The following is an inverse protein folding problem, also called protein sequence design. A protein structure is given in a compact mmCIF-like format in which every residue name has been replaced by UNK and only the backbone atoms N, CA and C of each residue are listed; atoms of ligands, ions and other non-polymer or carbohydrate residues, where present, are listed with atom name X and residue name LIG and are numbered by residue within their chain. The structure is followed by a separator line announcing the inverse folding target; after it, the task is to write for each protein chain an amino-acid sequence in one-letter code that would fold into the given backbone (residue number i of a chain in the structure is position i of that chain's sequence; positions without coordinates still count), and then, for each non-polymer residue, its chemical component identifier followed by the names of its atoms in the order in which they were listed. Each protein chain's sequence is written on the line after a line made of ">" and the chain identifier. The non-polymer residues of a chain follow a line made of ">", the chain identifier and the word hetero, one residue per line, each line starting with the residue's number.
data_IF_749765287856
#
_entry.id   IF_749765287856
#
_cell.length_a   1.000
_cell.length_b   1.000
_cell.length_c   1.000
_cell.angle_alpha   90.00
_cell.angle_beta   90.00
_cell.angle_gamma   90.00
#
_symmetry.space_group_name_H-M   'P 1'
#
loop_
_entity.id
_entity.type
_entity.pdbx_description
1 polymer ?
#
# COMPACT_ATOMS: atom_id res chain seq x y z
N UNK A 1 -26.05 12.19 -35.83
CA UNK A 1 -27.32 11.75 -34.79
C UNK A 1 -26.57 12.44 -33.65
N UNK A 2 -27.19 13.46 -32.59
CA UNK A 2 -26.58 14.05 -31.44
C UNK A 2 -26.63 12.54 -30.53
N UNK A 3 -25.21 12.51 -29.85
CA UNK A 3 -24.39 11.97 -28.75
C UNK A 3 -25.62 11.54 -27.48
N UNK A 4 -26.46 10.71 -27.49
CA UNK A 4 -27.34 10.46 -26.52
C UNK A 4 -26.86 10.94 -25.06
N UNK A 5 -27.26 11.87 -24.51
CA UNK A 5 -26.92 12.42 -23.09
C UNK A 5 -26.96 11.11 -22.20
N UNK A 6 -26.25 10.38 -21.04
CA UNK A 6 -25.89 9.29 -20.37
C UNK A 6 -26.93 9.60 -19.51
N UNK A 7 -27.14 11.25 -19.42
CA UNK A 7 -27.48 11.57 -18.41
C UNK A 7 -28.89 12.95 -18.62
N UNK A 8 -29.82 12.84 -18.04
CA UNK A 8 -30.53 14.10 -18.42
C UNK A 8 -30.48 15.12 -17.14
N UNK A 9 -30.10 16.23 -17.90
CA UNK A 9 -29.89 17.73 -16.89
C UNK A 9 -31.03 17.58 -16.08
N UNK A 10 -31.61 16.87 -15.50
CA UNK A 10 -32.84 17.17 -14.84
C UNK A 10 -32.45 15.94 -13.51
N UNK A 11 -31.24 15.63 -13.04
CA UNK A 11 -30.94 14.86 -12.01
C UNK A 11 -30.74 15.62 -11.17
N UNK A 12 -31.21 15.56 -9.83
CA UNK A 12 -31.12 16.04 -9.01
C UNK A 12 -29.82 15.38 -7.61
N UNK A 13 -29.40 14.69 -8.44
CA UNK A 13 -28.33 13.73 -7.44
C UNK A 13 -27.35 13.20 -7.75
N UNK A 14 -26.37 12.93 -7.97
CA UNK A 14 -25.04 12.05 -8.25
C UNK A 14 -24.39 11.48 -6.73
N UNK A 15 -23.90 10.18 -7.26
CA UNK A 15 -23.10 9.48 -6.70
C UNK A 15 -21.98 9.19 -6.81
N UNK A 16 -20.68 9.70 -6.37
CA UNK A 16 -19.03 9.71 -6.56
C UNK A 16 -18.92 8.18 -5.62
N UNK A 17 -18.24 7.33 -6.12
CA UNK A 17 -17.10 5.94 -5.37
C UNK A 17 -15.88 6.05 -5.61
N UNK A 18 -14.81 6.87 -4.26
CA UNK A 18 -14.00 6.84 -4.49
C UNK A 18 -13.16 7.56 -5.49
N UNK A 19 -13.72 8.83 -5.33
CA UNK A 19 -12.96 9.11 -7.12
C UNK A 19 -11.95 9.83 -7.05
N UNK A 20 -11.39 10.20 -5.67
CA UNK A 20 -10.09 10.45 -5.41
C UNK A 20 -8.82 9.60 -5.20
N UNK A 21 -9.41 8.58 -5.07
CA UNK A 21 -8.40 7.44 -5.04
C UNK A 21 -7.11 7.46 -5.43
N UNK A 22 -6.96 8.06 -6.86
CA UNK A 22 -6.04 7.84 -7.99
C UNK A 22 -5.42 9.35 -8.45
N UNK A 23 -6.33 10.62 -7.83
CA UNK A 23 -5.79 11.67 -8.33
C UNK A 23 -4.68 12.04 -7.46
N UNK A 24 -4.60 12.87 -7.86
CA UNK A 24 -3.19 14.02 -7.53
C UNK A 24 -3.44 14.94 -6.67
N UNK A 25 -3.07 15.75 -5.28
CA UNK A 25 -3.49 16.62 -4.51
C UNK A 25 -4.82 17.82 -5.35
N UNK A 26 -3.52 18.29 -6.09
CA UNK A 26 -3.73 18.73 -7.41
C UNK A 26 -5.14 18.62 -8.17
N UNK A 27 -5.16 17.52 -8.22
CA UNK A 27 -6.46 17.18 -9.17
C UNK A 27 -7.89 16.67 -8.47
N UNK A 28 -7.36 16.38 -6.79
CA UNK A 28 -8.62 16.31 -5.94
C UNK A 28 -8.91 18.08 -5.45
N UNK A 29 -7.95 18.61 -5.71
CA UNK A 29 -9.00 20.36 -5.38
C UNK A 29 -9.79 20.94 -6.36
N UNK A 30 -9.25 20.43 -7.74
CA UNK A 30 -10.03 20.42 -8.94
C UNK A 30 -11.06 20.19 -9.15
N UNK A 31 -11.47 18.79 -8.68
CA UNK A 31 -12.98 18.16 -8.46
C UNK A 31 -13.57 18.32 -7.36
N UNK A 32 -12.82 19.00 -6.20
CA UNK A 32 -13.80 19.73 -5.36
C UNK A 32 -14.30 21.10 -5.41
N UNK A 33 -13.47 21.79 -6.22
CA UNK A 33 -14.63 22.59 -7.07
C UNK A 33 -15.60 22.55 -7.62
N UNK A 34 -15.54 21.85 -8.26
CA UNK A 34 -16.41 20.61 -9.20
C UNK A 34 -17.99 20.67 -8.85
N UNK A 35 -17.82 20.00 -7.66
CA UNK A 35 -18.33 19.23 -6.66
C UNK A 35 -18.93 20.44 -5.68
N UNK A 36 -18.53 21.28 -5.47
CA UNK A 36 -19.04 22.75 -5.12
C UNK A 36 -19.36 23.65 -6.27
N UNK A 37 -19.08 23.44 -7.18
CA UNK A 37 -19.92 24.38 -8.30
C UNK A 37 -21.60 23.29 -8.09
N UNK A 38 -21.49 22.40 -8.66
CA UNK A 38 -22.72 21.39 -8.75
C UNK A 38 -23.50 21.77 -7.22
N UNK A 39 -22.79 21.46 -6.05
CA UNK A 39 -24.15 22.04 -5.01
C UNK A 39 -24.72 23.37 -4.93
N UNK A 40 -23.72 24.33 -5.46
CA UNK A 40 -24.16 25.58 -5.54
C UNK A 40 -25.82 25.66 -6.95
N UNK A 41 -25.51 24.89 -7.65
CA UNK A 41 -26.78 24.41 -8.67
C UNK A 41 -28.19 24.08 -8.31
N UNK A 42 -28.20 23.91 -6.74
CA UNK A 42 -28.86 22.63 -5.78
C UNK A 42 -29.22 21.44 -6.39
N UNK A 43 -27.50 20.42 -6.89
CA UNK A 43 -27.71 19.31 -7.22
C UNK A 43 -26.84 18.84 -5.64
N UNK A 44 -27.70 17.30 -5.27
CA UNK A 44 -27.48 16.68 -4.66
C UNK A 44 -26.21 15.49 -4.52
N UNK A 45 -25.31 15.46 -3.91
CA UNK A 45 -23.98 14.89 -3.84
C UNK A 45 -23.97 13.77 -2.78
N UNK A 46 -24.28 12.47 -3.20
CA UNK A 46 -23.25 11.43 -1.90
C UNK A 46 -22.16 11.16 -2.62
N UNK A 47 -20.86 11.32 -1.91
CA UNK A 47 -19.57 11.10 -2.27
C UNK A 47 -19.26 10.15 -0.75
N UNK A 48 -18.67 8.54 -1.81
CA UNK A 48 -18.17 8.04 -0.64
C UNK A 48 -16.82 7.83 -0.77
N UNK A 49 -15.77 8.02 0.50
CA UNK A 49 -14.20 7.81 0.59
C UNK A 49 -14.46 7.12 1.99
N UNK A 50 -13.10 6.69 1.82
CA UNK A 50 -11.93 6.13 3.22
C UNK A 50 -11.35 7.10 3.57
N UNK A 51 -10.87 8.12 2.60
CA UNK A 51 -10.13 9.43 2.54
C UNK A 51 -11.28 10.60 4.06
N UNK A 52 -10.74 10.63 4.92
CA UNK A 52 -11.30 11.20 6.06
C UNK A 52 -10.89 12.79 5.86
N UNK A 53 -9.90 12.84 5.48
CA UNK A 53 -9.49 14.39 4.96
C UNK A 53 -10.14 14.81 4.33
N UNK A 54 -10.86 14.14 2.79
CA UNK A 54 -11.75 14.69 1.73
C UNK A 54 -12.85 14.59 2.25
N UNK A 55 -13.51 13.63 2.93
CA UNK A 55 -15.16 13.78 3.76
C UNK A 55 -15.04 15.54 4.50
N UNK A 56 -14.20 15.46 5.47
CA UNK A 56 -13.79 16.53 6.01
C UNK A 56 -14.24 18.02 5.66
N UNK A 57 -13.01 17.82 4.47
CA UNK A 57 -13.08 19.34 3.35
C UNK A 57 -14.53 19.27 3.00
N UNK A 58 -15.30 18.42 1.94
CA UNK A 58 -16.06 18.85 1.14
C UNK A 58 -17.72 17.97 1.53
N UNK A 59 -18.08 17.55 2.64
CA UNK A 59 -19.12 17.10 3.02
C UNK A 59 -19.72 18.10 3.74
N UNK A 60 -20.78 18.21 3.96
CA UNK A 60 -22.19 19.08 4.79
C UNK A 60 -22.58 18.06 5.57
N UNK A 61 -22.89 16.71 5.78
CA UNK A 61 -23.54 15.99 5.83
C UNK A 61 -22.88 14.35 6.27
N UNK A 62 -22.22 13.43 7.17
CA UNK A 62 -21.55 12.63 7.17
C UNK A 62 -22.63 11.62 7.46
N UNK A 63 -22.37 9.92 7.09
CA UNK A 63 -22.92 9.16 7.82
C UNK A 63 -21.83 8.09 7.24
N UNK A 64 -21.91 7.28 8.46
CA UNK A 64 -20.65 6.57 8.56
C UNK A 64 -21.24 4.97 8.57
N UNK A 65 -20.94 3.99 7.60
CA UNK A 65 -21.57 2.59 7.72
C UNK A 65 -20.67 2.09 8.07
N UNK A 66 -20.82 0.23 9.24
CA UNK A 66 -19.80 -0.74 9.33
C UNK A 66 -20.99 -1.96 9.33
N UNK A 67 -19.75 -3.09 8.81
CA UNK A 67 -20.63 -4.27 8.38
C UNK A 67 -22.34 -4.41 7.83
N UNK A 68 -22.65 -2.72 7.31
CA UNK A 68 -24.16 -3.07 6.61
C UNK A 68 -24.60 -2.81 7.39
N UNK A 69 -24.54 -1.73 8.59
CA UNK A 69 -25.20 -1.63 9.07
C UNK A 69 -24.68 0.62 9.44
N UNK A 70 -25.55 1.38 9.89
CA UNK A 70 -25.38 2.86 9.84
C UNK A 70 -25.42 3.07 11.32
N UNK A 71 -23.66 3.22 11.55
CA UNK A 71 -23.40 3.94 12.90
C UNK A 71 -23.35 5.42 13.77
N UNK A 72 -22.95 6.05 12.85
CA UNK A 72 -23.17 7.21 12.67
C UNK A 72 -24.04 7.91 11.47
N UNK A 73 -24.62 9.24 11.69
CA UNK A 73 -25.03 10.11 10.41
C UNK A 73 -25.16 11.42 11.23
N UNK A 74 -24.97 12.72 11.07
CA UNK A 74 -24.80 14.13 11.48
C UNK A 74 -24.32 14.91 10.72
N UNK A 75 -24.07 16.02 11.30
CA UNK A 75 -23.76 17.34 10.39
C UNK A 75 -22.06 16.93 10.79
N UNK A 76 -21.36 17.60 9.85
CA UNK A 76 -20.01 17.41 9.37
C UNK A 76 -19.39 18.30 10.51
N UNK A 77 -19.94 19.36 11.23
CA UNK A 77 -19.47 19.99 12.14
C UNK A 77 -19.55 19.28 13.47
N UNK A 78 -20.13 18.40 13.92
CA UNK A 78 -20.26 17.73 15.06
C UNK A 78 -19.23 16.28 15.53
N UNK A 79 -18.54 15.93 13.99
CA UNK A 79 -17.71 15.00 14.16
C UNK A 79 -16.37 15.62 13.22
N UNK A 80 -14.88 14.80 13.78
CA UNK A 80 -13.57 14.79 13.57
C UNK A 80 -12.73 13.79 12.78
N UNK A 81 -11.79 13.63 12.27
CA UNK A 81 -11.67 12.36 12.04
C UNK A 81 -11.33 11.22 12.85
N UNK A 82 -10.89 11.59 14.46
CA UNK A 82 -10.89 10.61 15.18
C UNK A 82 -11.97 9.97 15.46
N UNK A 83 -13.22 10.57 15.93
CA UNK A 83 -14.27 10.27 15.97
C UNK A 83 -15.07 9.79 14.78
N UNK A 84 -14.64 9.71 13.23
CA UNK A 84 -15.02 9.22 12.36
C UNK A 84 -14.15 7.94 12.23
N UNK A 85 -13.00 8.02 12.30
CA UNK A 85 -12.15 6.35 12.89
C UNK A 85 -12.66 5.44 14.26
N UNK A 86 -13.30 6.23 15.03
CA UNK A 86 -13.78 5.45 16.02
C UNK A 86 -14.95 4.88 15.59
N UNK A 87 -15.92 5.35 15.27
CA UNK A 87 -17.45 4.62 14.52
C UNK A 87 -17.29 3.95 13.20
N UNK A 88 -16.15 4.07 12.22
CA UNK A 88 -15.69 2.65 11.19
C UNK A 88 -15.10 1.61 11.68
N UNK A 89 -14.20 1.71 12.82
CA UNK A 89 -13.31 0.83 13.47
C UNK A 89 -14.12 0.25 14.64
N UNK A 90 -14.98 0.83 15.43
CA UNK A 90 -15.65 0.74 16.64
C UNK A 90 -14.38 0.91 17.62
N UNK A 91 -13.36 1.60 17.49
CA UNK A 91 -12.04 1.20 18.65
C UNK A 91 -11.44 2.81 18.40
N UNK A 92 -10.66 3.41 19.74
CA UNK A 92 -10.32 4.44 19.29
C UNK A 92 -8.82 4.23 18.09
N UNK A 93 -8.67 5.83 17.72
CA UNK A 93 -8.02 5.35 16.25
C UNK A 93 -6.43 5.60 17.02
N UNK A 94 -5.91 5.72 18.06
CA UNK A 94 -4.55 5.58 18.49
C UNK A 94 -4.17 3.85 18.12
N UNK A 95 -5.44 3.02 17.72
CA UNK A 95 -5.23 1.58 17.87
C UNK A 95 -4.81 1.41 16.48
N UNK A 96 -5.08 2.39 15.19
CA UNK A 96 -5.04 1.78 13.68
C UNK A 96 -3.73 1.52 13.51
N UNK A 97 -2.50 2.10 14.00
CA UNK A 97 -1.14 2.35 13.68
C UNK A 97 -0.66 1.20 14.82
N UNK A 98 -0.33 0.09 14.80
CA UNK A 98 0.64 -1.16 15.89
C UNK A 98 1.49 -0.13 16.73
N UNK A 99 1.41 -0.22 18.00
CA UNK A 99 2.08 0.10 19.26
C UNK A 99 3.17 -0.34 19.10
N UNK A 100 4.73 -0.35 18.73
CA UNK A 100 5.49 -0.85 19.15
C UNK A 100 7.29 -0.67 18.57
N UNK A 101 8.25 -0.67 18.90
CA UNK A 101 9.60 -0.27 18.09
C UNK A 101 9.76 -1.17 17.43
N UNK A 102 10.24 -1.10 16.47
CA UNK A 102 11.43 -2.33 15.72
C UNK A 102 12.70 -1.71 16.65
N UNK A 103 13.73 -2.67 16.00
CA UNK A 103 14.57 -2.21 16.84
C UNK A 103 16.21 -2.78 15.56
N UNK A 104 16.12 -2.17 14.73
CA UNK A 104 17.04 -2.01 13.43
C UNK A 104 18.79 -2.13 13.85
N UNK A 105 18.66 -3.93 12.81
CA UNK A 105 20.05 -4.41 13.35
C UNK A 105 20.78 -3.50 12.32
N UNK A 106 22.42 -4.49 12.04
CA UNK A 106 23.28 -4.25 10.85
C UNK A 106 22.44 -3.99 9.56
N UNK A 107 23.23 -2.92 8.75
CA UNK A 107 22.61 -2.74 6.96
C UNK A 107 23.05 -3.99 6.39
N UNK A 108 21.92 -4.13 5.84
CA UNK A 108 20.96 -5.45 5.16
C UNK A 108 21.44 -5.26 3.35
N UNK A 109 21.14 -4.42 3.29
CA UNK A 109 21.16 -4.03 1.66
C UNK A 109 21.72 -2.17 1.46
N UNK A 110 22.29 -1.94 0.32
CA UNK A 110 22.90 -0.51 -0.03
C UNK A 110 22.22 -0.42 -1.44
N UNK A 111 21.68 0.65 -1.85
CA UNK A 111 21.63 1.09 -3.16
C UNK A 111 23.10 2.03 -3.49
N UNK A 112 23.97 1.85 -4.38
CA UNK A 112 25.08 3.35 -4.46
C UNK A 112 24.65 3.74 -5.83
N UNK A 113 24.76 5.01 -6.19
CA UNK A 113 24.81 5.12 -7.22
C UNK A 113 23.52 5.18 -8.37
N UNK A 114 22.62 4.47 -8.01
CA UNK A 114 21.36 3.27 -9.12
C UNK A 114 20.62 4.53 -9.88
N UNK A 115 21.01 3.96 -11.12
CA UNK A 115 20.22 5.19 -11.95
C UNK A 115 19.57 3.94 -13.11
N UNK A 116 18.35 4.81 -14.03
CA UNK A 116 17.44 3.44 -14.54
C UNK A 116 17.96 4.25 -16.11
N UNK A 117 17.61 3.61 -17.36
CA UNK A 117 17.98 4.15 -18.65
C UNK A 117 17.17 5.75 -19.02
N UNK A 118 15.86 5.22 -18.25
CA UNK A 118 15.13 5.98 -18.76
C UNK A 118 14.76 7.59 -17.90
N UNK A 119 16.01 7.99 -17.14
CA UNK A 119 16.33 9.15 -16.18
C UNK A 119 15.34 9.21 -14.99
N UNK A 120 14.35 8.63 -15.19
CA UNK A 120 13.29 8.27 -13.81
C UNK A 120 13.98 7.76 -12.74
N UNK A 121 15.24 7.21 -12.32
CA UNK A 121 16.02 6.93 -10.97
C UNK A 121 17.54 7.06 -11.82
N UNK A 122 17.62 8.65 -10.41
CA UNK A 122 19.35 8.87 -10.92
C UNK A 122 19.75 9.49 -9.21
N UNK A 123 20.93 8.19 -10.03
CA UNK A 123 22.07 8.24 -8.78
C UNK A 123 21.58 8.09 -7.16
N UNK A 124 20.58 7.42 -7.36
CA UNK A 124 19.92 7.05 -5.84
C UNK A 124 20.58 6.23 -5.00
N UNK A 125 21.06 6.59 -4.11
CA UNK A 125 21.88 5.98 -2.84
C UNK A 125 20.92 6.32 -1.06
N UNK A 126 20.94 4.71 -0.49
CA UNK A 126 20.36 4.78 0.72
C UNK A 126 20.78 3.32 0.77
N UNK A 127 20.54 2.67 2.23
CA UNK A 127 20.96 1.80 3.29
C UNK A 127 19.52 1.69 3.58
N UNK A 128 19.23 -0.16 3.91
CA UNK A 128 18.32 -0.65 4.48
C UNK A 128 19.05 -1.39 6.10
N UNK A 129 18.59 -1.45 7.00
CA UNK A 129 18.94 -2.45 8.08
C UNK A 129 17.87 -3.55 8.05
N UNK A 130 18.46 -4.64 9.03
CA UNK A 130 17.82 -5.68 9.08
C UNK A 130 16.48 -5.09 10.18
N UNK A 131 15.36 -5.75 10.26
CA UNK A 131 14.09 -5.31 11.09
C UNK A 131 13.67 -3.85 11.02
N UNK A 132 14.12 -2.79 10.24
CA UNK A 132 13.75 -1.66 9.89
C UNK A 132 12.45 -2.00 8.71
N UNK A 133 11.68 -0.74 9.02
CA UNK A 133 10.45 -0.64 8.18
C UNK A 133 11.10 0.37 7.53
N UNK A 134 11.60 1.01 6.38
CA UNK A 134 11.81 2.40 5.77
C UNK A 134 10.34 2.96 4.98
N UNK A 135 10.73 4.25 5.16
CA UNK A 135 9.21 4.45 4.10
C UNK A 135 9.65 4.79 2.55
N UNK A 136 9.30 5.27 1.83
CA UNK A 136 10.05 6.11 0.79
C UNK A 136 8.56 7.07 0.12
N UNK A 137 9.20 8.54 0.77
CA UNK A 137 7.90 9.25 0.27
C UNK A 137 7.97 9.82 -0.94
N UNK A 138 7.48 10.95 -1.64
CA UNK A 138 8.07 11.90 -2.83
C UNK A 138 6.50 11.78 -3.37
N UNK A 139 6.62 13.00 -4.14
CA UNK A 139 5.28 13.32 -5.00
C UNK A 139 4.95 12.23 -6.42
N UNK A 140 3.83 12.36 -7.11
CA UNK A 140 3.75 11.73 -8.30
C UNK A 140 4.76 11.80 -9.12
N UNK A 141 5.58 10.52 -9.58
CA UNK A 141 6.50 10.78 -11.16
C UNK A 141 7.61 10.78 -10.03
N UNK A 142 8.11 10.74 -8.87
CA UNK A 142 9.25 11.08 -8.10
C UNK A 142 10.53 10.34 -8.36
N UNK A 143 9.55 9.15 -8.60
CA UNK A 143 10.87 7.85 -9.01
C UNK A 143 10.80 6.78 -8.31
N UNK A 144 9.52 6.97 -7.32
CA UNK A 144 9.41 6.05 -6.19
C UNK A 144 9.37 4.16 -6.60
N UNK A 145 8.09 4.29 -7.31
CA UNK A 145 8.33 2.50 -8.15
C UNK A 145 9.15 2.01 -8.96
N UNK A 146 9.85 3.27 -9.59
CA UNK A 146 10.75 2.48 -10.17
C UNK A 146 11.83 2.04 -9.85
N UNK A 147 11.89 2.88 -8.69
CA UNK A 147 13.49 2.54 -7.82
C UNK A 147 13.23 1.16 -7.10
N UNK A 148 12.03 0.61 -6.91
CA UNK A 148 11.49 -0.35 -6.14
C UNK A 148 11.75 -1.37 -7.24
N UNK A 149 11.12 -0.93 -8.41
CA UNK A 149 11.07 -2.14 -9.87
C UNK A 149 12.83 -2.26 -9.74
N UNK A 150 13.77 -1.71 -10.28
CA UNK A 150 15.48 -1.48 -10.27
C UNK A 150 15.42 -2.49 -8.87
N UNK A 151 15.35 -2.05 -7.71
CA UNK A 151 15.91 -3.18 -6.67
C UNK A 151 15.26 -4.60 -6.73
N UNK A 152 14.17 -4.93 -7.63
CA UNK A 152 12.99 -6.24 -7.85
C UNK A 152 13.75 -6.99 -8.60
N UNK A 153 14.47 -6.31 -9.78
CA UNK A 153 14.62 -7.10 -11.11
C UNK A 153 13.66 -6.23 -11.89
N UNK A 154 12.86 -5.93 -11.58
CA UNK A 154 11.65 -5.74 -13.13
C UNK A 154 12.60 -5.00 -14.10
N UNK A 155 12.66 -3.74 -13.46
CA UNK A 155 13.49 -3.33 -14.76
C UNK A 155 15.50 -3.51 -14.33
N UNK A 156 15.70 -3.05 -15.18
CA UNK A 156 17.79 -3.29 -15.36
C UNK A 156 18.10 -1.78 -14.74
N UNK A 157 19.09 -1.72 -13.87
CA UNK A 157 19.99 -0.72 -13.66
C UNK A 157 20.87 -0.21 -15.00
N UNK A 158 20.89 0.82 -15.54
CA UNK A 158 22.07 1.84 -16.03
C UNK A 158 23.71 1.73 -15.68
N UNK A 159 23.22 2.26 -14.46
CA UNK A 159 24.48 2.47 -13.42
C UNK A 159 23.85 2.08 -12.39
N UNK A 160 25.04 1.98 -11.57
CA UNK A 160 25.48 1.46 -9.64
C UNK A 160 25.44 -0.02 -9.31
N UNK A 161 25.31 0.07 -8.07
CA UNK A 161 25.75 -1.22 -8.00
C UNK A 161 24.59 -1.01 -6.58
N UNK A 162 23.90 -2.44 -6.39
CA UNK A 162 23.37 -3.27 -5.20
C UNK A 162 24.24 -3.87 -4.25
N UNK A 163 24.13 -3.32 -3.20
CA UNK A 163 24.86 -4.69 -1.94
C UNK A 163 23.49 -5.68 -1.39
N UNK A 164 23.49 -6.95 -0.96
CA UNK A 164 23.31 -7.38 -0.14
C UNK A 164 24.06 -7.94 0.79
N UNK A 165 23.96 -7.89 2.50
CA UNK A 165 25.08 -8.19 3.39
C UNK A 165 26.57 -7.99 2.93
N UNK A 166 26.89 -6.93 2.17
CA UNK A 166 28.31 -6.33 1.48
C UNK A 166 28.31 -6.96 0.35
N UNK A 167 28.07 -7.85 -0.23
CA UNK A 167 27.94 -8.37 -1.28
C UNK A 167 27.39 -8.12 -2.35
N UNK A 168 28.40 -7.53 -3.60
CA UNK A 168 27.41 -6.91 -4.82
C UNK A 168 26.43 -7.60 -5.58
N UNK A 169 25.34 -7.69 -5.80
CA UNK A 169 24.90 -8.39 -6.66
C UNK A 169 23.95 -7.01 -7.86
N UNK A 170 23.44 -7.89 -9.17
CA UNK A 170 22.83 -7.32 -9.76
C UNK A 170 21.66 -8.01 -10.04
N UNK A 171 20.23 -8.02 -10.33
CA UNK A 171 19.29 -8.61 -10.67
C UNK A 171 18.69 -8.36 -12.58
N UNK A 172 18.92 -9.31 -13.23
CA UNK A 172 18.17 -9.22 -14.67
C UNK A 172 16.28 -10.23 -14.68
N UNK A 173 16.01 -10.46 -13.44
CA UNK A 173 14.46 -10.74 -13.57
C UNK A 173 14.19 -10.81 -11.95
N UNK A 174 12.66 -10.50 -11.32
CA UNK A 174 12.06 -10.88 -10.77
C UNK A 174 12.44 -12.47 -9.80
N UNK A 175 12.74 -13.28 -10.26
CA UNK A 175 13.33 -14.25 -10.37
C UNK A 175 14.74 -14.53 -9.50
N UNK A 176 15.71 -13.87 -9.98
CA UNK A 176 17.08 -13.27 -9.49
C UNK A 176 16.99 -12.97 -8.45
N UNK A 177 16.32 -11.84 -8.22
CA UNK A 177 15.79 -11.12 -6.72
C UNK A 177 15.59 -12.05 -5.75
N UNK A 178 14.44 -12.94 -6.19
CA UNK A 178 14.15 -13.80 -5.17
C UNK A 178 15.57 -14.92 -4.56
N UNK A 179 16.33 -15.38 -5.29
CA UNK A 179 17.07 -15.89 -4.95
C UNK A 179 18.11 -15.37 -3.98
N UNK A 180 17.69 -13.93 -3.84
CA UNK A 180 18.31 -13.42 -2.63
C UNK A 180 17.45 -12.55 -1.53
N UNK A 181 16.38 -13.22 -1.80
CA UNK A 181 15.44 -13.15 -0.48
C UNK A 181 14.72 -11.72 -0.53
N UNK A 182 14.71 -11.43 -1.92
CA UNK A 182 13.90 -9.75 -1.95
C UNK A 182 12.84 -10.14 -3.57
N UNK A 183 11.77 -9.78 -2.22
CA UNK A 183 10.68 -9.86 -3.07
C UNK A 183 9.70 -8.61 -3.29
N UNK A 184 9.06 -8.12 -4.12
CA UNK A 184 8.33 -7.14 -4.74
C UNK A 184 6.88 -7.04 -4.53
N UNK A 185 5.78 -6.55 -4.35
CA UNK A 185 4.11 -6.57 -4.28
C UNK A 185 4.27 -4.98 -4.87
N UNK A 186 3.91 -4.88 -6.21
CA UNK A 186 3.31 -3.66 -6.76
C UNK A 186 2.06 -3.34 -6.38
N UNK A 187 1.82 -1.77 -6.79
CA UNK A 187 0.77 -1.32 -6.98
C UNK A 187 -0.30 -1.21 -8.08
N UNK A 188 -0.61 -2.70 -8.44
CA UNK A 188 -1.10 -3.56 -9.69
C UNK A 188 -2.71 -3.43 -9.32
N UNK A 189 -3.30 -2.01 -10.27
CA UNK A 189 -5.13 -2.24 -10.33
C UNK A 189 -5.77 -3.54 -11.02
N UNK A 190 -5.05 -3.74 -12.06
CA UNK A 190 -5.42 -5.05 -12.81
C UNK A 190 -5.70 -6.03 -12.63
N UNK A 191 -5.02 -6.64 -11.71
CA UNK A 191 -4.62 -8.15 -11.17
C UNK A 191 -4.57 -8.64 -10.16
N UNK A 192 -4.34 -6.87 -9.49
CA UNK A 192 -3.66 -7.81 -7.69
C UNK A 192 -2.54 -8.82 -7.56
N UNK A 193 -2.48 -9.16 -8.83
CA UNK A 193 -0.99 -10.54 -8.64
C UNK A 193 -2.03 -11.52 -8.00
N UNK A 194 -3.35 -11.53 -8.18
CA UNK A 194 -4.08 -12.96 -7.51
C UNK A 194 -4.63 -13.43 -8.88
N UNK A 195 -4.87 -15.03 -8.90
CA UNK A 195 -5.07 -15.63 -10.56
C UNK A 195 -6.79 -15.84 -9.72
N UNK A 196 -7.51 -15.32 -11.00
CA UNK A 196 -9.13 -15.07 -10.24
C UNK A 196 -9.63 -16.28 -10.30
N UNK A 197 -9.04 -17.33 -11.33
CA UNK A 197 -9.92 -18.89 -11.45
C UNK A 197 -9.20 -19.71 -9.98
N UNK A 198 -8.01 -19.02 -9.74
CA UNK A 198 -7.24 -20.71 -8.38
C UNK A 198 -8.46 -19.71 -6.99
N UNK A 199 -8.58 -20.85 -5.95
CA UNK A 199 -9.02 -21.08 -4.93
C UNK A 199 -7.71 -19.50 -3.96
N UNK A 200 -8.24 -19.53 -3.04
CA UNK A 200 -7.39 -18.30 -1.95
C UNK A 200 -6.18 -19.87 -1.54
N UNK A 201 -6.33 -20.84 -1.52
CA UNK A 201 -5.32 -21.36 -1.12
C UNK A 201 -4.39 -22.20 -1.92
N UNK A 202 -4.61 -21.83 -3.20
CA UNK A 202 -3.71 -22.05 -4.08
C UNK A 202 -2.96 -20.78 -4.85
N UNK A 203 -3.93 -19.90 -4.44
CA UNK A 203 -2.64 -18.07 -4.51
C UNK A 203 -1.86 -17.97 -3.58
N UNK A 204 -2.16 -18.27 -2.11
CA UNK A 204 -1.29 -18.49 -1.09
C UNK A 204 -0.05 -18.96 -1.38
N UNK A 205 -0.14 -20.64 -1.76
CA UNK A 205 0.86 -21.72 -2.23
C UNK A 205 1.84 -20.67 -3.31
N UNK A 206 1.07 -20.18 -4.10
CA UNK A 206 1.91 -20.43 -6.04
C UNK A 206 3.36 -20.24 -5.40
N UNK A 207 3.27 -19.14 -5.49
CA UNK A 207 5.20 -18.65 -5.77
C UNK A 207 6.11 -19.74 -3.92
N UNK A 208 5.32 -20.75 -3.44
CA UNK A 208 6.10 -21.55 -2.17
C UNK A 208 6.07 -22.81 -2.63
N UNK A 209 5.02 -23.45 -3.78
CA UNK A 209 5.39 -24.59 -4.11
C UNK A 209 6.75 -25.69 -4.32
N UNK A 210 7.48 -24.86 -4.52
CA UNK A 210 8.70 -25.44 -4.46
C UNK A 210 9.46 -25.62 -3.16
N UNK A 211 9.01 -24.67 -2.19
CA UNK A 211 9.70 -25.55 -1.07
C UNK A 211 8.56 -26.20 0.02
N UNK A 212 7.38 -25.92 -0.55
CA UNK A 212 6.57 -27.33 0.80
C UNK A 212 5.66 -28.14 0.26
N UNK A 213 6.50 -28.98 -1.01
CA UNK A 213 6.41 -30.02 -1.88
C UNK A 213 7.08 -30.59 -2.69
N UNK A 214 7.33 -31.90 -2.88
CA UNK A 214 7.78 -32.53 -3.74
C UNK A 214 7.45 -32.11 -5.02
N UNK A 215 7.94 -32.06 -5.99
CA UNK A 215 8.12 -30.90 -7.21
C UNK A 215 6.51 -31.16 -7.85
N UNK A 216 6.08 -31.85 -8.25
CA UNK A 216 5.08 -31.96 -8.45
C UNK A 216 3.51 -32.39 -7.52
N UNK A 217 3.28 -32.72 -6.65
CA UNK A 217 2.52 -33.56 -6.28
C UNK A 217 1.94 -32.76 -4.59
N UNK A 218 1.76 -31.63 -4.34
CA UNK A 218 1.36 -31.53 -3.18
C UNK A 218 -0.40 -31.88 -3.19
N UNK A 219 -0.56 -32.71 -2.47
CA UNK A 219 -2.37 -33.39 -2.46
C UNK A 219 -3.20 -32.18 -1.91
N UNK A 220 -4.24 -32.13 -2.41
CA UNK A 220 -5.23 -30.86 -1.80
C UNK A 220 -5.47 -31.00 -0.65
N UNK A 221 -5.69 -32.02 -0.13
CA UNK A 221 -5.83 -31.82 1.20
C UNK A 221 -5.22 -31.40 2.37
N UNK A 222 -3.55 -31.61 1.32
CA UNK A 222 -2.23 -30.47 2.36
C UNK A 222 -2.25 -28.94 2.13
N UNK A 223 -2.65 -29.20 1.31
CA UNK A 223 -2.55 -27.51 0.48
C UNK A 223 -3.75 -26.99 1.43
N UNK A 224 -4.98 -27.28 1.28
CA UNK A 224 -5.90 -26.74 2.15
C UNK A 224 -5.51 -26.60 3.68
N UNK A 225 -5.24 -28.10 4.28
CA UNK A 225 -4.72 -27.23 5.59
C UNK A 225 -3.54 -26.17 6.29
N UNK A 226 -2.74 -26.58 4.97
CA UNK A 226 -1.86 -25.46 5.08
C UNK A 226 -1.75 -24.07 5.13
N UNK A 227 -2.78 -23.58 4.17
CA UNK A 227 -3.75 -22.41 3.46
C UNK A 227 -4.52 -22.00 4.84
N UNK A 228 -5.21 -23.09 5.37
CA UNK A 228 -6.22 -22.90 6.24
C UNK A 228 -5.57 -22.31 8.00
N UNK A 229 -3.81 -23.10 7.89
CA UNK A 229 -3.23 -22.61 9.33
C UNK A 229 -2.87 -21.02 8.95
N UNK A 230 -2.72 -21.03 7.72
CA UNK A 230 -1.65 -19.56 6.89
C UNK A 230 -2.78 -18.35 7.27
N UNK A 231 -4.31 -18.72 6.44
CA UNK A 231 -5.15 -18.05 6.92
C UNK A 231 -5.73 -17.16 7.72
N UNK A 232 -5.61 -18.25 9.24
CA UNK A 232 -5.28 -17.82 10.45
C UNK A 232 -4.47 -16.87 11.08
N UNK A 233 -3.51 -17.32 10.79
CA UNK A 233 -1.95 -16.52 11.35
C UNK A 233 -2.11 -15.17 10.67
N UNK A 234 -2.70 -15.03 9.61
CA UNK A 234 -2.45 -13.61 8.67
C UNK A 234 -3.70 -13.22 8.61
N UNK A 235 -4.89 -13.85 9.14
CA UNK A 235 -6.26 -12.88 9.09
C UNK A 235 -6.44 -12.54 7.83
N UNK A 236 -6.74 -13.25 6.96
CA UNK A 236 -6.95 -13.18 5.88
C UNK A 236 -7.95 -12.93 5.49
N UNK A 237 -9.31 -13.30 6.52
CA UNK A 237 -10.56 -13.12 6.43
C UNK A 237 -11.60 -13.69 5.37
N UNK A 238 -11.07 -14.83 4.68
CA UNK A 238 -11.55 -15.67 3.53
C UNK A 238 -12.48 -16.52 3.98
N UNK A 239 -13.93 -16.28 3.63
CA UNK A 239 -14.73 -17.34 4.16
C UNK A 239 -14.30 -18.83 4.24
N UNK A 240 -13.23 -19.11 2.99
CA UNK A 240 -12.74 -20.14 2.71
C UNK A 240 -11.51 -20.55 2.08
N UNK A 241 -10.31 -21.34 2.54
CA UNK A 241 -9.12 -21.35 1.66
C UNK A 241 -9.91 -21.84 -0.04
N UNK A 242 -10.66 -22.50 0.23
CA UNK A 242 -10.91 -22.77 -1.28
C UNK A 242 -11.80 -21.63 -1.91
N UNK A 243 -12.42 -20.60 -1.32
CA UNK A 243 -12.84 -19.42 -2.10
C UNK A 243 -11.88 -18.88 -3.32
N UNK A 244 -12.39 -18.74 -4.00
CA UNK A 244 -11.72 -18.27 -5.64
C UNK A 244 -11.35 -17.28 -5.28
N UNK A 245 -10.30 -16.74 -5.93
CA UNK A 245 -9.47 -14.90 -5.57
C UNK A 245 -10.62 -14.38 -6.56
N UNK A 246 -11.56 -14.55 -7.42
CA UNK A 246 -12.59 -13.56 -7.73
C UNK A 246 -13.35 -12.91 -6.74
N UNK A 247 -13.46 -13.68 -5.48
CA UNK A 247 -14.89 -13.77 -5.25
C UNK A 247 -14.40 -13.19 -3.86
N UNK A 248 -13.40 -13.19 -3.39
CA UNK A 248 -12.29 -12.02 -2.31
C UNK A 248 -12.79 -10.97 -2.50
N UNK A 249 -13.07 -10.19 -1.44
CA UNK A 249 -13.22 -8.85 -1.43
C UNK A 249 -11.05 -8.31 -1.55
N UNK A 250 -11.65 -6.99 -1.97
CA UNK A 250 -10.17 -6.66 -2.54
C UNK A 250 -9.21 -6.27 -0.92
N UNK A 251 -9.43 -5.92 0.12
CA UNK A 251 -8.83 -6.05 1.33
C UNK A 251 -8.20 -7.32 1.67
N UNK A 252 -9.42 -8.71 1.57
CA UNK A 252 -8.76 -9.93 1.66
C UNK A 252 -7.71 -10.58 0.33
N UNK A 253 -8.00 -9.68 -0.65
CA UNK A 253 -7.08 -10.51 -2.05
C UNK A 253 -5.46 -9.04 -1.73
N UNK A 254 -5.73 -8.05 -1.40
CA UNK A 254 -4.39 -7.59 -0.64
C UNK A 254 -3.60 -8.23 0.86
N UNK A 255 -4.55 -8.44 1.26
CA UNK A 255 -3.45 -9.07 2.27
C UNK A 255 -2.99 -10.63 2.03
N UNK A 256 -3.64 -11.38 0.89
CA UNK A 256 -3.11 -12.49 0.74
C UNK A 256 -1.86 -12.10 -0.11
N UNK A 257 -1.41 -11.06 -0.75
CA UNK A 257 -0.63 -10.91 -1.35
C UNK A 257 0.35 -10.67 -1.02
N UNK A 258 0.35 -10.00 0.53
CA UNK A 258 1.51 -9.92 1.50
C UNK A 258 2.40 -10.68 2.20
N UNK A 259 0.64 -11.65 2.54
CA UNK A 259 0.87 -12.79 3.12
C UNK A 259 1.74 -13.90 2.34
N UNK A 260 1.58 -14.24 1.38
CA UNK A 260 2.47 -15.07 0.14
C UNK A 260 3.75 -14.98 0.06
N UNK A 261 3.70 -13.79 -0.07
CA UNK A 261 5.63 -13.12 0.15
C UNK A 261 5.65 -13.29 1.13
N UNK A 262 5.26 -12.83 2.67
CA UNK A 262 6.19 -13.21 3.85
C UNK A 262 6.25 -14.58 4.22
N UNK A 263 5.16 -15.81 3.97
CA UNK A 263 5.30 -17.39 3.77
C UNK A 263 6.91 -17.53 2.97
N UNK A 264 6.86 -17.05 2.23
CA UNK A 264 8.93 -17.56 1.48
C UNK A 264 9.23 -16.50 2.78
N UNK A 265 10.90 -17.31 2.53
CA UNK A 265 11.99 -16.87 2.99
C UNK A 265 12.53 -15.76 2.86
N UNK A 266 11.80 -14.49 2.66
CA UNK A 266 12.18 -12.85 2.03
C UNK A 266 12.74 -12.05 3.17
N UNK A 267 13.99 -11.93 3.38
CA UNK A 267 14.09 -10.62 3.72
C UNK A 267 14.31 -9.05 4.21
N UNK A 268 14.00 -8.93 2.39
CA UNK A 268 13.53 -7.44 1.43
C UNK A 268 12.18 -7.84 0.99
N UNK A 269 11.29 -7.05 1.71
CA UNK A 269 10.18 -7.01 1.20
C UNK A 269 9.52 -5.44 1.11
N UNK A 270 9.46 -5.09 -0.84
CA UNK A 270 9.34 -4.09 -1.02
C UNK A 270 7.60 -3.99 -1.30
N UNK A 271 6.81 -3.08 -0.38
CA UNK A 271 5.59 -3.04 -0.69
C UNK A 271 5.23 -1.55 -1.50
N UNK A 272 3.95 -1.25 -2.72
CA UNK A 272 4.75 -0.25 -3.34
C UNK A 272 2.68 -0.12 -3.41
N UNK A 273 2.12 1.18 -1.92
CA UNK A 273 0.96 1.58 -1.44
C UNK A 273 0.05 0.10 -1.44
N UNK A 274 0.54 -0.62 -0.28
CA UNK A 274 0.02 -2.10 0.31
C UNK A 274 -1.76 -1.75 0.43
N UNK A 275 -1.96 -0.50 0.96
CA UNK A 275 -3.59 -0.01 1.69
C UNK A 275 -4.14 0.70 0.36
N UNK A 276 -3.93 0.75 -0.30
CA UNK A 276 -4.81 1.58 -1.32
C UNK A 276 -5.80 1.11 -1.79
N UNK A 277 -7.28 1.70 -1.84
CA UNK A 277 -8.35 1.52 -1.49
C UNK A 277 -8.73 0.10 -0.76
N UNK A 278 -8.06 0.32 0.28
CA UNK A 278 -8.58 -1.13 0.84
C UNK A 278 -9.10 -0.24 2.52
N UNK A 279 -9.95 -0.98 2.97
CA UNK A 279 -11.31 -0.28 4.29
C UNK A 279 -10.26 -0.07 5.35
N UNK A 280 -10.04 0.29 6.32
CA UNK A 280 -9.40 0.51 7.66
C UNK A 280 -9.08 -0.67 8.39
N UNK A 281 -10.31 -1.42 8.64
CA UNK A 281 -9.33 -2.80 9.23
C UNK A 281 -8.51 -3.54 8.69
N UNK A 282 -8.67 -3.77 7.23
CA UNK A 282 -7.78 -4.42 6.40
C UNK A 282 -6.61 -3.99 6.33
N UNK A 283 -6.28 -2.20 6.47
CA UNK A 283 -5.27 -1.31 6.23
C UNK A 283 -4.39 -2.03 7.80
N UNK A 284 -4.86 -2.24 9.05
CA UNK A 284 -4.49 -2.11 10.37
C UNK A 284 -4.18 -3.53 10.29
N UNK A 285 -4.92 -4.89 10.00
CA UNK A 285 -3.74 -6.17 9.53
C UNK A 285 -2.90 -6.28 9.05
N UNK A 286 -2.42 -5.11 7.84
CA UNK A 286 -1.61 -5.37 7.20
C UNK A 286 -0.36 -4.77 7.58
N UNK A 287 -0.50 -3.61 8.63
CA UNK A 287 -0.03 -3.10 9.38
C UNK A 287 0.79 -4.08 10.49
N UNK A 288 -0.13 -4.85 10.75
CA UNK A 288 0.59 -6.07 11.72
C UNK A 288 0.88 -7.04 11.38
N UNK A 289 0.85 -7.44 9.91
CA UNK A 289 1.73 -8.39 9.03
C UNK A 289 2.98 -7.64 8.91
N UNK A 290 3.43 -6.72 8.39
CA UNK A 290 4.35 -5.66 8.70
C UNK A 290 5.50 -5.80 9.53
N UNK A 291 4.74 -5.39 11.00
CA UNK A 291 5.44 -5.41 12.21
C UNK A 291 5.61 -6.83 12.48
N UNK A 292 4.76 -7.43 12.83
CA UNK A 292 5.32 -8.83 12.90
C UNK A 292 6.84 -9.51 11.74
N UNK A 293 7.15 -8.80 10.95
CA UNK A 293 7.61 -9.48 9.64
C UNK A 293 8.86 -8.58 9.71
N UNK A 294 8.90 -7.21 10.63
CA UNK A 294 10.23 -6.24 10.65
C UNK A 294 10.92 -7.13 11.60
N UNK A 295 10.08 -7.30 13.03
CA UNK A 295 10.64 -8.49 14.41
C UNK A 295 11.22 -9.68 14.34
N UNK A 296 11.01 -10.39 13.13
CA UNK A 296 11.71 -11.38 12.66
C UNK A 296 13.04 -11.11 12.28
N UNK A 297 13.49 -9.86 11.79
CA UNK A 297 14.58 -9.15 11.79
C UNK A 297 14.86 -8.81 10.30
N UNK A 298 13.77 -8.85 9.53
CA UNK A 298 13.19 -8.86 8.27
C UNK A 298 13.28 -7.46 7.84
N UNK A 299 13.29 -6.89 6.19
CA UNK A 299 13.50 -5.80 6.58
C UNK A 299 12.19 -5.37 5.57
N UNK A 300 11.65 -4.13 5.47
CA UNK A 300 10.14 -3.78 4.55
C UNK A 300 10.67 -2.48 3.84
N UNK A 301 10.82 -2.03 2.63
CA UNK A 301 10.38 -0.85 1.95
C UNK A 301 9.26 -0.73 1.61
N UNK A 302 9.02 0.21 2.47
CA UNK A 302 6.99 0.74 2.07
C UNK A 302 7.05 2.05 1.39
N UNK A 303 6.25 2.09 0.15
CA UNK A 303 6.21 2.95 -0.90
C UNK A 303 4.61 3.43 -0.46
N UNK A 304 4.67 4.77 -0.02
CA UNK A 304 3.06 5.40 0.28
C UNK A 304 2.99 6.53 -0.26
N UNK A 305 1.65 7.13 -0.56
CA UNK A 305 1.44 8.42 -0.97
C UNK A 305 0.54 9.02 0.02
N UNK A 306 0.32 8.03 1.20
CA UNK A 306 -0.26 8.11 2.48
C UNK A 306 0.79 8.63 3.81
N UNK A 307 1.26 10.20 3.92
CA UNK A 307 2.26 10.50 4.93
C UNK A 307 2.08 9.92 6.38
N UNK A 308 0.67 10.00 6.97
CA UNK A 308 0.12 9.39 7.84
C UNK A 308 0.37 8.19 8.00
N UNK A 309 0.42 6.93 6.79
CA UNK A 309 0.72 5.58 6.78
C UNK A 309 2.34 6.07 7.06
N UNK A 310 2.88 7.00 6.13
CA UNK A 310 4.51 6.54 6.55
C UNK A 310 4.77 6.97 8.22
N UNK A 311 4.07 7.93 8.26
CA UNK A 311 4.73 8.60 10.25
C UNK A 311 3.90 7.36 11.01
N UNK A 312 2.77 6.50 10.72
CA UNK A 312 2.71 5.69 11.70
C UNK A 312 3.30 4.35 11.78
N UNK A 313 3.72 3.83 10.38
CA UNK A 313 4.56 2.37 10.54
C UNK A 313 5.67 2.37 10.03
N UNK A 314 6.45 3.36 10.52
CA UNK A 314 7.96 3.59 9.64
C UNK A 314 9.04 3.99 10.62
N UNK A 315 10.02 3.26 10.42
CA UNK A 315 10.95 3.97 11.49
C UNK A 315 11.96 5.08 11.02
N UNK A 316 11.90 5.24 9.52
CA UNK A 316 12.73 6.37 8.81
C UNK A 316 12.12 6.54 7.13
N UNK A 317 12.21 7.78 6.93
CA UNK A 317 11.43 8.02 5.52
C UNK A 317 12.72 8.56 4.75
N UNK A 318 12.70 8.28 3.96
CA UNK A 318 13.75 8.45 2.69
C UNK A 318 12.23 8.70 1.59
N UNK A 319 13.05 10.17 1.12
CA UNK A 319 12.53 11.80 0.86
C UNK A 319 12.68 11.40 -1.13
N UNK A 320 11.85 10.92 -2.15
CA UNK A 320 12.44 11.42 -3.04
C UNK A 320 11.99 12.37 -4.27
N UNK A 321 12.63 13.30 -4.73
CA UNK A 321 11.91 14.02 -6.09
C UNK A 321 13.09 14.12 -6.90
N UNK A 322 12.68 14.31 -7.95
CA UNK A 322 13.36 14.55 -9.53
C UNK A 322 13.88 12.87 -9.92
N UNK A 323 13.72 11.75 -9.48
CA UNK A 323 14.19 10.71 -9.10
C UNK A 323 15.43 10.49 -8.22
N UNK A 324 15.86 11.20 -7.24
CA UNK A 324 16.67 11.38 -6.16
C UNK A 324 16.29 11.04 -4.83
N UNK A 325 17.14 10.60 -4.19
CA UNK A 325 17.02 10.75 -2.62
C UNK A 325 17.08 11.94 -2.44
N UNK A 326 16.49 13.12 -1.82
CA UNK A 326 16.45 14.17 -1.41
C UNK A 326 16.62 14.44 0.28
N UNK A 327 16.35 13.33 0.96
CA UNK A 327 16.23 13.16 1.87
C UNK A 327 15.91 11.86 2.84
N UNK A 328 16.48 11.88 4.01
CA UNK A 328 16.62 10.33 4.98
C UNK A 328 16.53 10.79 6.47
N UNK A 329 14.92 10.82 6.85
CA UNK A 329 14.56 11.54 8.33
C UNK A 329 14.11 10.34 8.71
N UNK A 330 14.25 10.66 10.21
CA UNK A 330 13.93 9.65 11.33
C UNK A 330 12.62 10.05 11.31
N UNK A 331 11.70 8.81 11.64
CA UNK A 331 10.39 8.82 11.04
C UNK A 331 10.03 9.78 13.01
N UNK A 332 10.45 9.36 13.96
CA UNK A 332 10.08 9.93 15.10
C UNK A 332 10.21 11.31 15.47
N UNK A 333 11.66 12.30 15.12
CA UNK A 333 11.58 13.22 14.98
C UNK A 333 11.66 14.39 14.03
N UNK A 334 10.68 13.98 12.40
CA UNK A 334 10.56 14.79 11.34
C UNK A 334 8.70 14.75 11.58
N UNK A 335 8.66 15.99 11.03
CA UNK A 335 7.46 16.36 10.12
C UNK A 335 6.98 15.74 9.13
N UNK A 336 5.50 15.71 8.76
CA UNK A 336 4.86 15.63 7.41
C UNK A 336 5.73 17.12 6.37
N UNK A 337 5.73 18.47 7.04
CA UNK A 337 5.97 19.11 6.31
C UNK A 337 7.49 19.36 5.75
N UNK A 338 8.30 19.15 7.02
CA UNK A 338 9.54 18.47 6.41
C UNK A 338 10.20 17.14 5.34
N UNK A 339 8.98 16.42 5.19
CA UNK A 339 9.15 15.38 4.37
C UNK A 339 8.55 16.01 3.25
N UNK A 340 7.41 17.07 3.26
CA UNK A 340 7.01 17.92 1.85
C UNK A 340 7.79 19.01 1.03
N UNK A 341 8.36 19.74 1.88
CA UNK A 341 9.41 20.75 1.70
C UNK A 341 10.50 19.99 0.76
N UNK A 342 10.69 18.83 1.16
CA UNK A 342 12.06 18.13 0.39
C UNK A 342 11.49 17.35 -0.85
N UNK A 343 10.19 16.78 -0.68
CA UNK A 343 9.35 16.18 -2.05
C UNK A 343 9.17 17.24 -3.20
N UNK A 344 8.78 18.67 -3.00
CA UNK A 344 8.07 19.57 -3.50
C UNK A 344 9.23 20.67 -4.00
N UNK A 345 10.48 20.73 -3.22
CA UNK A 345 10.77 22.68 -3.66
C UNK A 345 12.71 21.60 -4.06
N UNK A 346 12.41 22.96 -5.01
CA UNK A 346 13.93 22.73 -5.91
C UNK A 346 14.78 23.82 -4.81
N UNK A 347 15.80 23.46 -4.38
CA UNK A 347 16.90 24.66 -4.36
C UNK A 347 17.61 25.56 -5.51
#
# INVERSE_FOLDING_TARGET
>A
PPRSTLFPYTTLFRSLDEPTASLSIRETQELFAIIRGLRNTGMTVVYVSYRLGDLLEIADEVTVLRDGARVFSGARSVINSDRMVRFMVGRDPGEIYPSGENHPGPVFFEAKDLSDRAGRVNRVRFSLRRGEIVGLAGLVGSGRSETAKLISGITRPASGTMLIDGVPVRFHSPRQARKWNVAFVPDDRTWDGIVPTLSGAANLMLPNYSRYGMRFLIPPWRELRFAGRLGRLFRLGWPSPRTRGSELSAGTRRKLQVARRMVADIRLLILDEPTRSVDIESRRQIYDLMFRFARRGRTILLISSDLNELFGVTDRILVMRGGRVTGDLTTRTSTPEEVMRLAAVDE
#
